data_IF_433643340991
#
_entry.id   IF_433643340991
#
_cell.length_a   1.000
_cell.length_b   1.000
_cell.length_c   1.000
_cell.angle_alpha   90.00
_cell.angle_beta   90.00
_cell.angle_gamma   90.00
#
_symmetry.space_group_name_H-M   'P 1'
#
loop_
_entity.id
_entity.type
_entity.pdbx_description
1 polymer ?
#
# COMPACT_ATOMS: atom_id res chain seq x y z
N UNK A 1 -29.26 0.15 35.10
CA UNK A 1 -28.17 -1.24 34.16
C UNK A 1 -29.10 -1.79 32.99
N UNK A 2 -30.52 -2.08 32.84
CA UNK A 2 -30.97 -2.81 31.82
C UNK A 2 -31.03 -1.95 30.98
N UNK A 3 -31.37 -0.24 30.96
CA UNK A 3 -30.96 0.34 29.76
C UNK A 3 -29.12 0.20 29.29
N UNK A 4 -28.44 0.08 29.83
CA UNK A 4 -27.07 0.05 29.45
C UNK A 4 -26.81 -1.32 28.59
N UNK A 5 -27.24 -2.37 29.53
CA UNK A 5 -27.47 -3.90 28.70
C UNK A 5 -28.10 -3.47 27.13
N UNK A 6 -28.94 -3.06 27.04
CA UNK A 6 -29.46 -2.87 25.62
C UNK A 6 -28.39 -1.59 24.47
N UNK A 7 -27.60 -0.86 25.16
CA UNK A 7 -26.85 -0.32 24.38
C UNK A 7 -25.80 -1.22 24.37
N UNK A 8 -24.82 -1.90 24.96
CA UNK A 8 -23.95 -2.71 24.97
C UNK A 8 -24.89 -4.16 23.56
N UNK A 9 -25.74 -4.47 23.86
CA UNK A 9 -26.42 -5.47 23.05
C UNK A 9 -26.36 -4.76 21.54
N UNK A 10 -26.90 -3.40 21.21
CA UNK A 10 -26.89 -2.52 20.24
C UNK A 10 -25.61 -2.50 20.00
N UNK A 11 -24.51 -2.50 20.55
CA UNK A 11 -23.20 -2.31 20.38
C UNK A 11 -22.58 -3.73 19.88
N UNK A 12 -22.88 -4.45 20.51
CA UNK A 12 -22.63 -5.71 20.03
C UNK A 12 -22.70 -6.30 18.66
N UNK A 13 -24.10 -6.10 18.46
CA UNK A 13 -24.48 -6.65 16.66
C UNK A 13 -23.86 -5.86 15.66
N UNK A 14 -23.87 -4.30 16.27
CA UNK A 14 -23.25 -3.23 15.32
C UNK A 14 -22.17 -3.50 15.03
N UNK A 15 -21.09 -3.91 15.97
CA UNK A 15 -19.93 -4.81 15.49
C UNK A 15 -20.09 -5.85 14.36
N UNK A 16 -20.90 -7.03 15.16
CA UNK A 16 -21.12 -8.38 14.16
C UNK A 16 -21.15 -7.16 12.99
N UNK A 17 -22.19 -6.75 11.97
CA UNK A 17 -22.73 -5.94 11.35
C UNK A 17 -21.34 -5.85 10.89
N UNK A 18 -20.34 -5.04 11.17
CA UNK A 18 -19.19 -4.43 11.06
C UNK A 18 -18.47 -5.72 10.10
N UNK A 19 -17.95 -6.61 10.89
CA UNK A 19 -17.58 -7.54 11.01
C UNK A 19 -17.65 -8.19 9.42
N UNK A 20 -19.49 -8.70 9.71
CA UNK A 20 -19.79 -9.49 8.21
C UNK A 20 -19.54 -8.82 6.77
N UNK A 21 -19.62 -7.54 7.21
CA UNK A 21 -19.00 -6.53 5.88
C UNK A 21 -17.77 -6.71 5.21
N UNK A 22 -16.82 -6.74 6.59
CA UNK A 22 -15.59 -6.74 6.07
C UNK A 22 -15.20 -8.16 5.40
N UNK A 23 -15.61 -9.20 6.20
CA UNK A 23 -15.75 -10.20 5.47
C UNK A 23 -16.15 -10.44 4.12
N UNK A 24 -17.37 -10.21 3.63
CA UNK A 24 -18.32 -10.02 2.96
C UNK A 24 -17.44 -9.22 1.76
N UNK A 25 -16.57 -8.06 1.96
CA UNK A 25 -15.51 -7.89 0.90
C UNK A 25 -14.45 -8.35 0.50
N UNK A 26 -13.76 -9.73 2.04
CA UNK A 26 -12.74 -10.38 1.48
C UNK A 26 -12.93 -11.52 0.70
N UNK A 27 -14.14 -12.15 1.55
CA UNK A 27 -14.19 -13.46 0.42
C UNK A 27 -15.45 -13.64 -0.30
N UNK A 28 -16.27 -13.02 -0.10
CA UNK A 28 -17.79 -12.36 -0.91
C UNK A 28 -17.92 -12.06 -2.52
N UNK A 29 -17.39 -10.72 -2.37
CA UNK A 29 -17.28 -9.65 -3.82
C UNK A 29 -16.57 -10.12 -4.54
N UNK A 30 -16.08 -11.64 -4.96
CA UNK A 30 -15.19 -11.71 -6.20
C UNK A 30 -15.56 -11.77 -7.23
N UNK A 31 -17.10 -12.31 -7.70
CA UNK A 31 -17.82 -12.53 -8.80
C UNK A 31 -18.59 -11.55 -9.94
N UNK A 32 -18.61 -10.01 -9.00
CA UNK A 32 -19.22 -9.50 -9.34
C UNK A 32 -18.70 -8.26 -10.10
N UNK A 33 -18.76 -7.64 -11.46
CA UNK A 33 -17.95 -6.67 -12.09
C UNK A 33 -17.89 -5.22 -11.78
N UNK A 34 -18.80 -4.76 -10.96
CA UNK A 34 -19.11 -3.60 -10.53
C UNK A 34 -18.93 -3.15 -8.81
N UNK A 35 -18.49 -4.46 -8.05
CA UNK A 35 -17.81 -4.42 -7.13
C UNK A 35 -15.86 -3.98 -7.07
N UNK A 36 -15.38 -4.70 -8.06
CA UNK A 36 -13.87 -4.87 -8.21
C UNK A 36 -13.43 -3.55 -7.70
N UNK A 37 -13.41 -2.36 -8.09
CA UNK A 37 -12.86 -1.25 -7.93
C UNK A 37 -13.18 -0.57 -6.83
N UNK A 38 -14.08 -0.55 -5.84
CA UNK A 38 -13.89 -0.24 -4.54
C UNK A 38 -13.63 -1.03 -3.59
N UNK A 39 -13.56 -2.42 -4.15
CA UNK A 39 -13.22 -3.68 -3.03
C UNK A 39 -11.75 -4.05 -2.96
N UNK A 40 -10.42 -3.30 -4.76
CA UNK A 40 -9.75 -2.97 -4.45
C UNK A 40 -9.06 -2.04 -3.69
N UNK A 41 -9.74 -1.12 -3.46
CA UNK A 41 -9.19 0.22 -2.71
C UNK A 41 -9.69 -0.21 -1.44
N UNK A 42 -10.67 -0.92 -0.76
CA UNK A 42 -10.68 -1.27 0.75
C UNK A 42 -9.80 -2.42 0.89
N UNK A 43 -9.24 -3.46 0.13
CA UNK A 43 -8.19 -3.95 0.95
C UNK A 43 -7.38 -3.69 0.62
N UNK A 44 -6.54 -2.90 -0.15
CA UNK A 44 -5.46 -1.94 -0.35
C UNK A 44 -5.26 -0.87 0.99
N UNK A 45 -6.33 -0.52 1.52
CA UNK A 45 -6.37 0.13 2.93
C UNK A 45 -6.38 -0.36 4.02
N UNK A 46 -6.89 -1.53 3.88
CA UNK A 46 -6.69 -2.59 5.10
C UNK A 46 -5.86 -3.34 5.27
N UNK A 47 -4.56 -3.17 4.06
CA UNK A 47 -3.30 -4.64 4.31
C UNK A 47 -2.62 -2.84 4.74
N UNK A 48 -2.63 -1.54 4.79
CA UNK A 48 -1.66 -1.15 5.00
C UNK A 48 -1.76 -0.52 7.06
N UNK A 49 -3.06 -0.49 6.98
CA UNK A 49 -3.74 -0.70 8.14
C UNK A 49 -3.66 -1.54 9.40
N UNK A 50 -3.57 -2.41 8.89
CA UNK A 50 -2.83 -3.80 9.32
C UNK A 50 -1.28 -3.86 9.50
N UNK A 51 -0.59 -3.03 8.63
CA UNK A 51 1.00 -3.20 8.91
C UNK A 51 1.00 -1.76 9.74
N UNK A 52 0.24 -1.06 9.74
CA UNK A 52 0.56 0.29 10.63
C UNK A 52 0.36 -0.31 12.36
N UNK A 53 -0.64 -1.15 12.45
CA UNK A 53 -0.79 -1.78 13.60
C UNK A 53 -0.35 -3.04 14.17
N UNK A 54 0.31 -3.88 13.29
CA UNK A 54 1.42 -4.67 12.80
C UNK A 54 2.38 -4.40 12.38
N UNK A 55 3.30 -3.86 12.85
CA UNK A 55 4.72 -3.72 12.12
C UNK A 55 5.57 -5.30 12.02
N UNK A 56 4.85 -5.65 10.72
CA UNK A 56 6.28 -6.48 10.21
C UNK A 56 7.57 -5.78 10.46
N UNK A 57 7.98 -6.71 11.04
CA UNK A 57 9.65 -6.33 11.16
C UNK A 57 10.54 -7.36 10.32
N UNK A 58 10.20 -6.60 9.04
CA UNK A 58 10.61 -6.98 7.96
C UNK A 58 12.27 -7.63 7.90
N UNK A 59 12.39 -8.73 8.71
CA UNK A 59 14.01 -9.25 8.57
C UNK A 59 14.87 -8.86 7.80
N UNK A 60 14.46 -8.46 6.01
CA UNK A 60 15.01 -7.98 5.16
C UNK A 60 14.98 -6.50 5.31
N UNK A 61 14.23 -5.63 6.05
CA UNK A 61 14.61 -3.69 5.94
C UNK A 61 15.26 -3.97 7.07
N UNK A 62 15.32 -5.12 8.11
CA UNK A 62 16.79 -4.80 9.53
C UNK A 62 17.86 -4.76 8.79
N UNK A 63 17.84 -5.86 7.60
CA UNK A 63 19.32 -6.38 7.15
C UNK A 63 19.49 -5.12 6.06
N UNK A 64 18.52 -4.33 5.32
CA UNK A 64 18.92 -3.34 4.68
C UNK A 64 18.93 -2.25 5.67
N UNK A 65 18.84 -2.01 6.63
CA UNK A 65 18.76 -0.68 7.49
C UNK A 65 20.28 -1.31 8.30
N UNK A 66 20.83 -2.21 8.56
CA UNK A 66 22.12 -2.88 9.32
C UNK A 66 22.98 -2.78 8.27
N UNK A 67 22.57 -3.06 6.58
CA UNK A 67 23.44 -2.32 5.62
C UNK A 67 23.69 -1.36 5.35
N UNK A 68 22.86 -0.70 5.45
CA UNK A 68 22.69 1.28 5.98
C UNK A 68 23.45 2.26 6.82
N UNK A 69 24.00 0.96 7.80
CA UNK A 69 24.59 1.55 8.58
C UNK A 69 26.58 1.17 8.36
N UNK A 70 26.52 -0.17 7.77
CA UNK A 70 28.00 -0.70 7.53
C UNK A 70 28.30 -0.17 6.35
N UNK A 71 27.16 -0.36 4.97
CA UNK A 71 27.60 0.58 3.23
C UNK A 71 27.87 2.16 3.81
N UNK A 72 28.84 2.36 4.60
CA UNK A 72 29.56 3.80 4.35
C UNK A 72 29.67 3.85 2.72
N UNK A 73 28.57 3.49 1.74
CA UNK A 73 28.30 3.96 0.55
C UNK A 73 29.26 5.47 0.84
N UNK A 74 30.27 5.69 -0.35
CA UNK A 74 30.82 6.63 -0.70
C UNK A 74 29.81 8.11 -0.90
N UNK A 75 29.79 9.10 0.02
CA UNK A 75 29.72 10.15 0.07
C UNK A 75 29.23 11.14 -1.58
N UNK A 76 29.75 10.14 -2.74
CA UNK A 76 29.75 10.45 -4.19
C UNK A 76 28.42 10.45 -5.05
N UNK A 77 28.03 9.45 -4.57
CA UNK A 77 26.18 8.76 -4.66
C UNK A 77 25.03 9.71 -4.62
N UNK A 78 25.47 11.07 -3.96
CA UNK A 78 24.10 12.41 -4.74
C UNK A 78 24.77 12.34 -6.06
N UNK A 79 23.83 11.71 -6.94
CA UNK A 79 24.09 11.29 -8.34
C UNK A 79 22.50 12.84 -8.46
N UNK A 80 22.58 13.75 -8.27
CA UNK A 80 22.33 14.87 -9.76
C UNK A 80 21.02 14.75 -9.47
N UNK A 81 20.26 15.65 -8.59
CA UNK A 81 19.01 16.19 -8.18
C UNK A 81 17.60 16.50 -9.80
N UNK A 82 19.01 16.26 -10.98
CA UNK A 82 18.18 16.29 -12.14
C UNK A 82 17.97 15.56 -13.54
N UNK A 83 18.56 14.07 -12.98
CA UNK A 83 18.53 13.32 -14.00
C UNK A 83 17.35 12.21 -14.24
N UNK A 84 16.31 12.28 -12.88
CA UNK A 84 14.86 11.62 -12.93
C UNK A 84 13.98 12.55 -13.42
N UNK A 85 14.11 12.06 -15.19
CA UNK A 85 12.67 12.57 -15.68
C UNK A 85 11.08 11.87 -16.09
N UNK A 86 11.26 10.83 -15.18
CA UNK A 86 9.73 10.27 -15.28
C UNK A 86 9.27 9.94 -14.16
N UNK A 87 8.23 8.99 -13.84
CA UNK A 87 7.82 8.77 -12.92
C UNK A 87 6.42 8.12 -13.45
N UNK A 88 6.55 6.64 -12.44
CA UNK A 88 5.13 5.73 -12.57
C UNK A 88 4.63 5.06 -11.65
N UNK A 89 3.76 3.90 -11.71
CA UNK A 89 3.16 3.39 -10.92
C UNK A 89 3.47 1.74 -10.75
N UNK A 90 4.01 0.79 -10.14
CA UNK A 90 4.31 -0.64 -10.83
C UNK A 90 3.21 -1.33 -9.95
N UNK A 91 2.95 -2.97 -10.57
CA UNK A 91 1.99 -3.64 -9.97
C UNK A 91 2.03 -3.37 -8.58
N UNK A 92 2.93 -3.09 -7.52
CA UNK A 92 2.57 -3.20 -6.15
C UNK A 92 1.52 -1.80 -5.63
N UNK A 93 1.79 -1.03 -7.08
CA UNK A 93 1.03 0.35 -6.40
C UNK A 93 2.32 1.22 -5.73
N UNK A 94 3.41 0.99 -6.28
CA UNK A 94 4.46 1.73 -5.82
C UNK A 94 4.82 3.02 -6.86
N UNK A 95 5.45 4.07 -6.08
CA UNK A 95 5.72 5.19 -7.21
C UNK A 95 7.23 4.64 -7.46
N UNK A 96 7.76 4.66 -8.90
CA UNK A 96 9.09 4.68 -9.04
C UNK A 96 9.61 5.80 -10.25
N UNK A 97 10.44 5.90 -9.82
CA UNK A 97 11.52 7.19 -10.50
C UNK A 97 12.30 6.10 -11.61
N UNK A 98 12.32 7.08 -13.17
CA UNK A 98 13.41 6.71 -13.83
C UNK A 98 14.09 8.00 -14.76
N UNK A 99 15.01 7.80 -14.96
CA UNK A 99 15.83 8.80 -15.92
C UNK A 99 15.67 8.92 -17.30
N UNK A 100 15.45 7.79 -17.78
CA UNK A 100 14.94 7.58 -19.15
C UNK A 100 13.76 6.76 -18.94
N UNK A 101 12.97 6.76 -20.14
CA UNK A 101 12.01 5.93 -20.83
C UNK A 101 12.19 4.25 -21.11
N UNK A 102 13.31 4.56 -21.26
CA UNK A 102 13.84 2.69 -21.71
C UNK A 102 14.00 1.77 -20.29
N UNK A 103 14.44 2.51 -19.33
CA UNK A 103 14.29 2.01 -18.02
C UNK A 103 12.84 1.30 -17.38
N UNK A 104 11.51 2.33 -17.68
CA UNK A 104 10.46 1.94 -17.48
C UNK A 104 10.32 0.49 -18.36
N UNK A 105 9.86 -0.48 -17.44
CA UNK A 105 9.02 -2.01 -17.94
C UNK A 105 8.15 -1.37 -19.07
N UNK A 106 8.09 -2.66 -20.20
CA UNK A 106 7.29 -1.80 -21.27
C UNK A 106 6.19 -1.29 -20.96
N UNK A 107 5.50 -2.57 -19.92
CA UNK A 107 3.82 -2.51 -19.65
C UNK A 107 3.55 -1.26 -18.77
N UNK A 108 4.34 -0.38 -18.33
CA UNK A 108 4.45 0.53 -17.64
C UNK A 108 4.84 2.23 -18.42
N UNK A 109 4.85 2.24 -19.44
CA UNK A 109 5.57 3.11 -20.52
C UNK A 109 4.32 3.93 -20.70
N UNK A 110 3.65 3.51 -21.31
CA UNK A 110 2.17 4.31 -21.78
C UNK A 110 1.90 4.86 -19.87
N UNK A 111 1.85 4.30 -19.03
CA UNK A 111 1.45 5.76 -17.60
C UNK A 111 2.29 5.96 -17.03
N UNK A 112 3.93 5.81 -17.25
CA UNK A 112 4.95 7.13 -17.16
C UNK A 112 4.40 8.32 -17.64
N UNK A 113 4.94 9.36 -16.00
CA UNK A 113 4.24 10.49 -16.16
C UNK A 113 5.54 11.24 -16.55
N UNK A 114 6.13 12.30 -17.21
CA UNK A 114 7.41 12.73 -17.17
C UNK A 114 7.73 14.08 -15.77
N UNK A 115 7.99 13.97 -15.34
CA UNK A 115 8.20 14.87 -14.17
C UNK A 115 8.96 16.02 -14.64
N UNK A 116 7.87 17.11 -14.74
CA UNK A 116 8.05 19.19 -15.23
C UNK A 116 9.47 19.51 -13.88
N UNK A 117 10.18 20.34 -14.87
CA UNK A 117 11.48 20.84 -14.15
C UNK A 117 10.71 22.20 -13.48
#
# INVERSE_FOLDING_TARGET
MRRLGRFILWGLVLVLVLLAIDLSLIYLAADAPYVSEPRRFYLDFRTRLMMLMFPVKDPVAEQIAIRGEKASVPKDSLVNDSEFRYVFVDQGGEIRFAATLQEIPPAYRSEAKRLAR
#
